data_IF_400592279581
#
_entry.id   IF_400592279581
#
_cell.length_a   1.000
_cell.length_b   1.000
_cell.length_c   1.000
_cell.angle_alpha   90.00
_cell.angle_beta   90.00
_cell.angle_gamma   90.00
#
_symmetry.space_group_name_H-M   'P 1'
#
loop_
_entity.id
_entity.type
_entity.pdbx_description
1 polymer ?
#
# COMPACT_ATOMS: atom_id res chain seq x y z
N UNK A 1 26.55 -22.84 -4.45
CA UNK A 1 25.87 -22.28 -5.63
C UNK A 1 24.34 -22.20 -5.06
N UNK A 2 23.35 -21.48 -4.38
CA UNK A 2 21.95 -21.12 -4.08
C UNK A 2 21.13 -21.30 -5.18
N UNK A 3 20.12 -20.87 -4.99
CA UNK A 3 19.09 -20.63 -5.81
C UNK A 3 19.48 -20.25 -7.26
N UNK A 4 19.27 -21.12 -8.28
CA UNK A 4 19.61 -20.24 -10.09
C UNK A 4 18.20 -19.48 -10.65
N UNK A 5 18.69 -18.49 -11.22
CA UNK A 5 17.21 -17.68 -12.31
C UNK A 5 17.90 -18.64 -13.39
N UNK A 6 18.51 -19.33 -13.77
CA UNK A 6 18.87 -19.90 -14.92
C UNK A 6 17.44 -20.47 -15.99
N UNK A 7 17.19 -20.52 -16.81
CA UNK A 7 15.54 -21.01 -17.62
C UNK A 7 16.23 -22.39 -18.40
N UNK A 8 17.54 -23.24 -18.49
CA UNK A 8 17.27 -24.64 -18.84
C UNK A 8 17.50 -25.75 -18.17
N UNK A 9 16.87 -25.60 -16.46
CA UNK A 9 16.11 -26.43 -16.07
C UNK A 9 15.26 -27.12 -15.80
N UNK A 10 14.69 -25.57 -16.98
CA UNK A 10 13.30 -25.93 -17.28
C UNK A 10 13.11 -26.88 -18.75
N UNK A 11 12.13 -27.30 -18.60
CA UNK A 11 11.17 -28.15 -19.76
C UNK A 11 11.60 -27.47 -20.81
N UNK A 12 11.53 -27.84 -22.48
CA UNK A 12 10.87 -27.64 -23.43
C UNK A 12 9.82 -27.28 -23.16
N UNK A 13 8.73 -26.21 -24.52
CA UNK A 13 7.67 -26.06 -24.98
C UNK A 13 7.09 -27.18 -24.99
N UNK A 14 7.78 -28.37 -26.06
CA UNK A 14 7.33 -29.57 -26.24
C UNK A 14 7.02 -30.29 -24.95
N UNK A 15 7.63 -30.21 -23.77
CA UNK A 15 7.23 -31.22 -22.66
C UNK A 15 9.05 -32.08 -22.73
N UNK A 16 9.84 -32.33 -23.44
CA UNK A 16 10.94 -32.90 -23.80
C UNK A 16 11.90 -32.31 -22.28
N UNK A 17 12.78 -33.20 -21.81
CA UNK A 17 13.90 -32.92 -20.93
C UNK A 17 14.95 -32.25 -21.21
N UNK A 18 15.10 -31.08 -20.83
CA UNK A 18 16.43 -30.84 -21.11
C UNK A 18 17.59 -31.25 -20.16
N UNK A 19 18.90 -31.61 -20.83
CA UNK A 19 20.37 -32.29 -20.28
C UNK A 19 21.00 -30.95 -19.98
N UNK A 20 21.58 -30.70 -18.74
CA UNK A 20 22.24 -29.41 -17.77
C UNK A 20 23.37 -29.49 -18.44
N UNK A 21 24.00 -28.05 -19.69
CA UNK A 21 25.18 -28.18 -20.66
C UNK A 21 26.49 -27.87 -19.51
N UNK A 22 26.48 -27.08 -18.86
CA UNK A 22 26.58 -26.47 -17.93
C UNK A 22 26.43 -26.28 -16.42
N UNK A 23 27.63 -25.76 -15.96
CA UNK A 23 27.50 -25.70 -13.95
C UNK A 23 26.90 -24.30 -14.13
N UNK A 24 25.95 -24.46 -13.05
CA UNK A 24 25.48 -23.23 -12.47
C UNK A 24 26.21 -21.89 -12.38
N UNK A 25 26.30 -20.75 -12.98
CA UNK A 25 26.92 -19.59 -12.73
C UNK A 25 26.57 -18.12 -11.66
N UNK A 26 27.88 -17.31 -11.80
CA UNK A 26 27.46 -16.03 -10.39
C UNK A 26 26.41 -15.07 -11.08
N UNK A 27 26.62 -14.98 -11.86
CA UNK A 27 25.91 -13.70 -12.34
C UNK A 27 24.52 -14.63 -12.33
N UNK A 28 23.93 -15.54 -12.81
CA UNK A 28 22.22 -16.34 -12.36
C UNK A 28 21.94 -16.80 -11.19
N UNK A 29 22.81 -16.07 -10.11
CA UNK A 29 22.47 -16.20 -8.65
C UNK A 29 21.01 -15.39 -8.29
N UNK A 30 20.04 -16.00 -7.49
CA UNK A 30 18.91 -15.80 -6.88
C UNK A 30 19.10 -15.79 -5.62
N UNK A 31 18.29 -14.43 -5.27
CA UNK A 31 18.57 -14.13 -3.16
C UNK A 31 17.34 -14.73 -2.93
N UNK A 32 17.45 -14.83 -1.48
CA UNK A 32 15.92 -15.82 -1.04
C UNK A 32 14.84 -13.99 -0.61
N UNK A 33 13.63 -14.31 -0.46
CA UNK A 33 12.95 -13.31 -0.48
C UNK A 33 12.87 -12.26 1.25
N UNK A 34 12.61 -11.47 0.71
CA UNK A 34 12.90 -10.59 2.44
C UNK A 34 12.30 -10.67 3.48
N UNK A 35 11.00 -10.74 2.86
CA UNK A 35 9.52 -11.07 3.62
C UNK A 35 9.17 -10.52 4.55
N UNK A 36 9.15 -8.75 4.07
CA UNK A 36 9.48 -7.79 5.21
C UNK A 36 7.75 -7.99 5.69
N UNK A 37 8.08 -7.30 7.83
CA UNK A 37 6.66 -7.95 8.36
C UNK A 37 6.18 -6.55 8.67
N UNK A 38 4.93 -5.70 9.19
CA UNK A 38 5.06 -4.95 10.41
C UNK A 38 5.78 -5.43 11.60
N UNK A 39 5.94 -4.02 11.92
CA UNK A 39 6.93 -4.79 13.21
C UNK A 39 7.87 -3.37 13.59
N UNK A 40 8.34 -3.27 14.96
CA UNK A 40 9.22 -1.80 15.31
C UNK A 40 10.87 -1.71 14.62
N UNK A 41 10.49 -0.71 13.79
CA UNK A 41 11.70 0.03 13.08
C UNK A 41 11.39 0.81 12.28
N UNK A 42 11.83 1.88 12.18
CA UNK A 42 11.32 3.07 11.44
C UNK A 42 9.79 3.33 10.31
N UNK A 43 9.05 4.71 11.15
CA UNK A 43 7.83 4.73 10.14
C UNK A 43 8.15 4.98 9.07
N UNK A 44 7.55 4.45 7.92
CA UNK A 44 7.56 4.54 6.36
C UNK A 44 6.80 5.36 6.10
N UNK A 45 7.23 6.54 5.24
CA UNK A 45 6.49 7.14 4.81
C UNK A 45 5.26 6.63 3.14
N UNK A 46 4.40 6.41 3.81
CA UNK A 46 2.81 6.52 2.50
C UNK A 46 2.69 8.14 1.90
N UNK A 47 3.41 8.05 0.40
CA UNK A 47 3.46 8.83 -0.29
C UNK A 47 1.83 8.99 -1.08
N UNK A 48 0.75 9.87 -0.15
CA UNK A 48 -0.36 9.66 -0.81
C UNK A 48 -1.31 10.27 -2.07
N UNK A 49 -1.94 9.85 -3.17
CA UNK A 49 -2.21 11.25 -4.12
C UNK A 49 -3.24 10.89 -3.67
N UNK A 50 -4.29 12.44 -2.73
CA UNK A 50 -5.47 12.40 -2.41
C UNK A 50 -5.17 13.74 -2.36
N UNK A 51 -6.19 14.93 -2.88
CA UNK A 51 -5.86 16.25 -2.79
C UNK A 51 -4.53 16.57 -3.32
N UNK A 52 -3.73 16.15 -3.60
CA UNK A 52 -2.06 16.66 -3.42
C UNK A 52 -1.42 16.81 -1.86
N UNK A 53 -2.05 16.15 -1.39
CA UNK A 53 -0.82 16.02 0.11
C UNK A 53 -0.42 14.44 0.49
N UNK A 54 0.99 14.77 0.73
CA UNK A 54 1.83 13.59 1.51
C UNK A 54 1.82 13.57 2.16
N UNK A 55 1.89 12.93 3.37
CA UNK A 55 2.04 12.71 4.69
C UNK A 55 2.63 11.44 4.99
N UNK A 56 3.50 11.46 6.21
CA UNK A 56 4.02 10.47 6.50
C UNK A 56 3.36 9.75 7.78
N UNK A 57 2.65 8.43 7.75
CA UNK A 57 2.10 7.72 8.58
C UNK A 57 2.09 6.16 8.84
N UNK A 58 1.61 5.96 9.51
CA UNK A 58 2.19 4.24 10.33
C UNK A 58 1.17 3.49 9.35
N UNK A 59 1.84 2.60 9.14
CA UNK A 59 1.10 1.06 8.66
C UNK A 59 0.62 0.34 9.96
N UNK A 60 -0.63 0.01 10.13
CA UNK A 60 -1.31 -0.54 10.92
C UNK A 60 -1.20 -2.03 11.01
N UNK A 61 -1.93 -2.50 9.82
CA UNK A 61 -2.39 -3.90 9.23
C UNK A 61 -2.21 -4.05 8.06
N UNK A 62 -1.94 -5.61 7.82
CA UNK A 62 -2.89 -5.69 6.11
C UNK A 62 -3.65 -6.52 5.93
N UNK A 63 -4.64 -5.74 5.21
CA UNK A 63 -6.27 -6.14 5.23
C UNK A 63 -6.09 -6.96 3.84
N UNK A 64 -5.81 -6.29 2.85
CA UNK A 64 -5.45 -7.23 1.64
C UNK A 64 -4.47 -7.53 0.82
N UNK A 65 -4.81 -9.04 -0.14
CA UNK A 65 -3.65 -9.08 -1.10
C UNK A 65 -4.29 -9.75 -2.46
N UNK A 66 -4.22 -9.03 -3.80
CA UNK A 66 -4.46 -10.20 -4.41
C UNK A 66 -4.25 -11.51 -5.04
N UNK A 67 -2.65 -11.73 -4.27
CA UNK A 67 -1.93 -12.68 -5.24
C UNK A 67 -1.76 -13.94 -4.06
N UNK A 68 -1.80 -13.48 -2.42
CA UNK A 68 -1.68 -14.80 -0.98
C UNK A 68 -2.67 -14.00 -0.26
N UNK A 69 -3.52 -14.84 0.02
CA UNK A 69 -4.16 -14.48 1.43
C UNK A 69 -3.09 -14.77 2.50
N UNK A 70 -2.27 -15.57 2.88
CA UNK A 70 -1.25 -15.92 3.45
C UNK A 70 -0.55 -14.56 3.98
N UNK A 71 -0.26 -13.95 2.70
CA UNK A 71 0.44 -12.51 3.40
C UNK A 71 -0.28 -11.30 4.40
N UNK A 72 -1.73 -11.86 3.84
CA UNK A 72 -2.45 -10.70 5.13
C UNK A 72 -2.16 -11.62 6.20
N UNK A 73 -2.44 -12.70 6.87
CA UNK A 73 -2.14 -13.48 7.72
C UNK A 73 -1.23 -13.15 8.45
N UNK A 74 -0.18 -13.11 7.95
CA UNK A 74 1.21 -13.06 8.42
C UNK A 74 1.81 -11.96 8.38
N UNK A 75 0.68 -10.61 7.62
CA UNK A 75 1.33 -9.29 8.48
C UNK A 75 2.32 -9.21 7.00
N UNK A 76 2.55 -9.37 6.37
CA UNK A 76 3.75 -9.28 5.17
C UNK A 76 3.41 -8.15 4.09
N UNK A 77 4.36 -7.40 3.92
CA UNK A 77 4.00 -6.07 3.09
C UNK A 77 4.69 -6.73 1.81
N UNK A 78 4.41 -6.50 0.55
CA UNK A 78 4.52 -6.67 -0.66
C UNK A 78 3.71 -5.31 -1.59
N UNK A 79 4.30 -5.51 -2.93
CA UNK A 79 3.71 -4.35 -3.56
C UNK A 79 2.28 -5.06 -4.08
N UNK A 80 1.57 -3.59 -4.29
CA UNK A 80 0.19 -3.70 -4.76
C UNK A 80 -0.74 -4.43 -3.00
N UNK A 81 0.18 -4.39 -1.95
CA UNK A 81 -1.03 -5.10 -0.65
C UNK A 81 -1.70 -3.24 0.11
N UNK A 82 -2.95 -4.23 0.18
CA UNK A 82 -3.64 -2.97 0.81
C UNK A 82 -3.61 -3.07 2.34
N UNK A 83 -3.15 -2.25 2.84
CA UNK A 83 -2.96 -1.91 4.03
C UNK A 83 -3.68 -0.51 4.88
N UNK A 84 -4.12 -0.79 6.24
CA UNK A 84 -4.58 0.37 7.16
C UNK A 84 -3.32 1.57 7.06
N UNK A 85 -3.44 2.13 7.28
CA UNK A 85 -2.90 3.38 7.80
C UNK A 85 -3.37 4.73 8.49
N UNK A 86 -2.91 5.20 9.23
CA UNK A 86 -3.27 6.59 10.62
C UNK A 86 -3.88 7.14 9.45
N UNK A 87 -5.20 8.09 10.22
CA UNK A 87 -5.67 8.93 9.39
C UNK A 87 -5.36 10.44 9.73
N UNK A 88 -4.69 10.39 11.14
CA UNK A 88 -4.55 11.80 12.11
C UNK A 88 -3.86 12.83 11.33
N UNK A 89 -2.42 12.39 10.52
CA UNK A 89 -1.52 13.37 9.85
C UNK A 89 -2.49 13.80 8.94
N UNK A 90 -3.42 13.72 7.95
CA UNK A 90 -4.17 14.05 6.97
C UNK A 90 -5.41 14.60 7.29
N UNK A 91 -5.89 14.19 8.76
CA UNK A 91 -7.26 14.75 9.41
C UNK A 91 -6.51 16.77 9.58
N UNK A 92 -5.12 16.92 10.60
CA UNK A 92 -4.56 17.53 10.88
C UNK A 92 -4.42 18.96 9.59
N UNK A 93 -3.98 18.37 8.39
CA UNK A 93 -3.72 19.01 7.29
C UNK A 93 -5.11 19.12 6.93
N UNK A 94 -5.92 18.54 6.23
CA UNK A 94 -7.32 18.95 6.26
C UNK A 94 -8.11 20.21 6.54
N UNK A 95 -7.91 20.08 8.23
CA UNK A 95 -8.41 21.34 9.22
C UNK A 95 -7.30 22.30 9.04
N UNK A 96 -6.00 22.76 8.50
CA UNK A 96 -5.28 23.56 7.93
C UNK A 96 -5.59 24.26 6.72
N UNK A 97 -5.74 22.86 5.66
CA UNK A 97 -6.27 23.87 4.82
C UNK A 97 -7.41 24.25 3.69
N UNK A 98 -8.76 23.57 4.98
CA UNK A 98 -9.73 23.83 4.62
C UNK A 98 -10.15 24.80 5.71
N UNK A 99 -9.38 25.18 6.71
CA UNK A 99 -9.76 26.39 8.01
C UNK A 99 -11.33 25.60 8.86
N UNK A 100 -10.66 24.20 9.59
CA UNK A 100 -12.24 24.22 10.74
C UNK A 100 -11.88 24.67 11.80
N UNK A 101 -11.32 25.42 12.96
CA UNK A 101 -10.41 25.86 13.88
C UNK A 101 -11.69 26.63 14.50
N UNK A 102 -12.23 25.94 15.75
CA UNK A 102 -12.84 26.92 16.28
C UNK A 102 -11.92 28.33 16.95
N UNK A 103 -12.32 29.57 16.72
CA UNK A 103 -11.90 30.23 17.01
C UNK A 103 -10.53 31.81 16.23
N UNK A 104 -10.22 31.28 15.56
CA UNK A 104 -9.72 32.10 14.35
C UNK A 104 -10.70 32.77 13.58
N UNK A 105 -10.41 34.30 13.36
CA UNK A 105 -10.94 34.66 12.18
C UNK A 105 -10.63 34.64 11.40
N UNK A 106 -12.09 33.97 10.11
CA UNK A 106 -11.46 33.34 8.51
C UNK A 106 -11.06 34.60 8.08
N UNK A 107 -10.03 34.38 7.03
CA UNK A 107 -9.64 34.96 6.16
C UNK A 107 -10.63 34.74 4.63
N UNK A 108 -10.54 35.90 3.47
CA UNK A 108 -11.04 35.54 2.26
C UNK A 108 -10.81 34.20 1.50
N UNK A 109 -9.59 34.13 1.93
CA UNK A 109 -9.15 33.07 1.03
C UNK A 109 -9.37 31.15 1.33
N UNK A 110 -10.47 31.19 2.79
CA UNK A 110 -10.88 29.97 3.08
C UNK A 110 -12.42 29.71 2.46
N UNK A 111 -13.26 31.03 2.39
CA UNK A 111 -14.15 30.54 1.49
C UNK A 111 -14.36 30.64 0.61
N UNK A 112 -13.13 30.51 -0.23
CA UNK A 112 -13.41 29.60 -1.60
C UNK A 112 -12.98 28.74 -1.40
N UNK A 113 -12.15 27.71 -0.56
CA UNK A 113 -11.96 26.70 -0.45
C UNK A 113 -12.84 25.60 0.35
N UNK A 114 -13.83 26.33 1.05
CA UNK A 114 -15.10 25.74 1.66
C UNK A 114 -15.99 25.11 0.47
N UNK A 115 -15.85 25.79 -1.04
CA UNK A 115 -16.67 25.38 -1.49
C UNK A 115 -16.18 24.17 -2.12
N UNK A 116 -14.95 23.71 -2.42
CA UNK A 116 -14.91 23.00 -3.15
C UNK A 116 -14.23 21.65 -2.15
N UNK A 117 -14.73 21.70 -0.84
CA UNK A 117 -14.00 20.76 0.24
C UNK A 117 -14.94 19.86 0.35
N UNK A 118 -15.58 19.26 -0.38
CA UNK A 118 -16.57 18.03 -0.51
C UNK A 118 -15.50 16.72 -0.70
N UNK A 119 -15.45 15.89 0.72
CA UNK A 119 -14.61 14.86 0.59
C UNK A 119 -16.09 13.81 -0.16
N UNK A 120 -15.48 12.93 -0.36
CA UNK A 120 -16.49 11.80 -1.02
C UNK A 120 -17.00 10.83 0.17
N UNK A 121 -17.93 10.22 0.60
CA UNK A 121 -18.59 9.78 1.45
C UNK A 121 -17.98 8.59 2.19
N UNK A 122 -17.50 8.12 1.30
CA UNK A 122 -16.70 6.71 1.06
C UNK A 122 -15.24 6.92 2.19
N UNK A 123 -14.96 8.02 1.90
CA UNK A 123 -13.56 8.66 2.56
C UNK A 123 -14.09 9.11 3.93
N UNK A 124 -15.05 10.24 3.91
CA UNK A 124 -15.76 10.52 5.02
C UNK A 124 -15.77 9.68 6.27
N UNK A 125 -16.37 8.17 6.12
CA UNK A 125 -16.86 7.23 6.95
C UNK A 125 -15.04 6.75 7.17
N UNK A 126 -14.15 6.53 6.56
CA UNK A 126 -12.59 5.80 6.67
C UNK A 126 -11.83 6.89 7.94
N UNK A 127 -12.55 8.33 7.60
CA UNK A 127 -11.61 9.24 8.62
C UNK A 127 -12.44 9.60 9.76
N UNK A 128 -13.33 8.97 10.29
CA UNK A 128 -14.00 8.80 11.39
C UNK A 128 -13.45 7.71 12.38
N UNK A 129 -13.52 6.84 11.20
CA UNK A 129 -12.46 5.21 11.94
C UNK A 129 -11.30 5.55 12.25
N UNK A 130 -10.92 7.01 12.09
CA UNK A 130 -9.45 6.92 12.07
C UNK A 130 -8.58 5.93 11.66
N UNK A 131 -8.57 5.16 10.68
CA UNK A 131 -8.21 4.91 10.10
C UNK A 131 -8.28 4.51 8.25
N UNK A 132 -7.76 5.47 7.36
CA UNK A 132 -7.65 4.77 5.58
C UNK A 132 -6.87 3.53 5.46
N UNK A 133 -7.54 3.49 3.99
CA UNK A 133 -6.95 2.28 3.45
C UNK A 133 -5.95 3.11 2.63
N UNK A 134 -5.38 2.25 2.14
CA UNK A 134 -3.83 2.61 1.38
C UNK A 134 -3.08 1.37 0.86
N UNK A 135 -2.84 1.35 -0.52
CA UNK A 135 -2.66 0.55 -1.24
C UNK A 135 -0.70 0.71 -1.75
N UNK A 136 -0.09 -0.08 -1.15
CA UNK A 136 1.37 -0.24 -1.28
C UNK A 136 2.16 -0.26 -2.62
N UNK A 137 2.70 0.79 -3.52
CA UNK A 137 2.94 0.98 -4.66
C UNK A 137 4.51 0.57 -4.83
N UNK A 138 5.25 0.59 -3.89
CA UNK A 138 6.79 0.66 -3.93
C UNK A 138 7.47 -0.91 -3.45
N UNK A 139 7.88 -1.87 -3.78
CA UNK A 139 8.75 -2.85 -3.25
C UNK A 139 9.85 -2.98 -2.16
N UNK A 140 9.60 -3.31 -1.40
CA UNK A 140 9.88 -2.77 -0.05
C UNK A 140 10.85 -4.44 -0.23
N UNK A 141 11.81 -5.67 -0.73
CA UNK A 141 12.62 -6.23 -0.33
C UNK A 141 13.81 -5.61 -1.33
N UNK A 142 13.54 -4.69 -2.65
CA UNK A 142 14.40 -3.95 -2.99
C UNK A 142 15.00 -2.13 -2.21
N UNK A 143 13.73 -1.97 -2.25
CA UNK A 143 14.45 -0.16 -2.16
C UNK A 143 13.94 -0.35 -0.17
N UNK A 144 13.86 -0.72 0.54
CA UNK A 144 13.97 -0.77 1.96
C UNK A 144 12.66 0.26 2.37
N UNK A 145 11.62 0.76 1.41
CA UNK A 145 10.75 1.54 2.06
C UNK A 145 9.28 1.48 1.41
N UNK A 146 8.24 1.76 2.10
CA UNK A 146 6.90 1.19 1.94
C UNK A 146 6.28 2.98 1.35
N UNK A 147 6.50 3.23 0.35
CA UNK A 147 5.08 3.94 -0.25
C UNK A 147 4.46 3.62 -1.05
N UNK A 148 3.07 3.98 -1.09
CA UNK A 148 1.80 4.06 -1.55
C UNK A 148 0.95 4.62 -1.58
N UNK A 149 -0.04 4.83 -2.07
CA UNK A 149 -1.59 6.01 -2.13
C UNK A 149 -3.07 5.29 -1.62
N UNK A 150 -3.68 6.40 -0.74
CA UNK A 150 -5.02 5.91 -0.64
C UNK A 150 -5.29 5.78 -1.83
N UNK A 151 -6.63 4.56 -2.08
CA UNK A 151 -7.54 4.67 -3.02
C UNK A 151 -8.52 5.59 -3.25
N UNK A 152 -9.07 6.09 -4.09
CA UNK A 152 -10.16 6.95 -4.21
C UNK A 152 -11.44 6.18 -5.02
N UNK A 153 -12.36 6.94 -5.22
CA UNK A 153 -13.64 6.99 -5.80
C UNK A 153 -14.35 4.86 -6.20
N UNK A 154 -14.07 4.67 -7.45
CA UNK A 154 -14.15 3.44 -8.15
C UNK A 154 -13.24 2.60 -7.38
N UNK A 155 -11.82 2.56 -7.24
CA UNK A 155 -11.20 1.71 -7.12
C UNK A 155 -10.86 1.38 -5.33
N UNK A 156 -11.34 2.28 -5.04
CA UNK A 156 -11.77 2.02 -3.37
C UNK A 156 -13.30 1.63 -2.98
N UNK A 157 -14.27 1.99 -3.77
CA UNK A 157 -15.54 1.09 -3.57
C UNK A 157 -14.96 -0.43 -4.12
N UNK A 158 -14.68 -0.54 -5.24
CA UNK A 158 -14.02 -1.87 -5.46
C UNK A 158 -13.32 -2.99 -4.83
N UNK A 159 -12.08 -2.71 -3.57
CA UNK A 159 -11.89 -3.17 -2.96
C UNK A 159 -12.72 -3.27 -1.52
N UNK A 160 -13.39 -2.41 -1.11
CA UNK A 160 -13.95 -2.06 -0.05
C UNK A 160 -15.39 -3.26 -0.31
N UNK A 161 -15.76 -3.54 -1.41
CA UNK A 161 -16.84 -4.69 -1.71
C UNK A 161 -16.30 -5.95 -1.78
N UNK A 162 -14.87 -5.93 -1.75
CA UNK A 162 -13.83 -7.51 -1.93
C UNK A 162 -13.32 -7.84 -0.36
N UNK A 163 -12.90 -6.94 0.29
CA UNK A 163 -12.72 -6.94 1.65
C UNK A 163 -13.89 -7.77 2.32
N UNK A 164 -15.28 -6.94 2.72
CA UNK A 164 -16.26 -7.02 2.69
C UNK A 164 -17.02 -8.47 2.90
N UNK A 165 -16.75 -8.96 1.41
CA UNK A 165 -17.05 -10.56 1.00
C UNK A 165 -16.66 -11.68 1.60
N UNK A 166 -15.48 -10.77 1.93
CA UNK A 166 -14.12 -11.72 2.51
C UNK A 166 -14.19 -11.84 4.00
N UNK A 167 -14.92 -11.02 4.71
CA UNK A 167 -15.45 -10.96 6.09
C UNK A 167 -16.69 -11.60 6.53
N UNK A 168 -17.51 -11.67 5.45
CA UNK A 168 -18.85 -12.57 6.25
C UNK A 168 -18.75 -14.01 5.54
N UNK A 169 -17.56 -14.06 5.22
CA UNK A 169 -16.98 -16.33 4.95
C UNK A 169 -16.57 -16.40 6.67
#
# INVERSE_FOLDING_TARGET
MGISQDNWHKRRKTGSKRKPYDKKRKYELGHLAANTKTGPHHIHTVHVRGECCTRKTRITDVVYNASNSKLVRTKTLVKNCFVLTDSTPYHQWYESHCALPLGCKKGKKYDEREKNAKISRLLGEQFQQGKLLACVASRLGQCGQAHGYVPEGKELEFYLRKIKARKGK
#
